data_IF_389459676595
#
_entry.id   IF_389459676595
#
_cell.length_a   1.000
_cell.length_b   1.000
_cell.length_c   1.000
_cell.angle_alpha   90.00
_cell.angle_beta   90.00
_cell.angle_gamma   90.00
#
_symmetry.space_group_name_H-M   'P 1'
#
loop_
_entity.id
_entity.type
_entity.pdbx_description
1 polymer ?
#
# COMPACT_ATOMS: atom_id res chain seq x y z
N UNK A 1 -15.83 22.87 -14.18
CA UNK A 1 -15.74 21.25 -14.27
C UNK A 1 -14.69 21.28 -12.92
N UNK A 2 -15.33 20.66 -12.23
CA UNK A 2 -14.26 19.93 -11.20
C UNK A 2 -13.51 18.45 -11.59
N UNK A 3 -11.72 18.71 -11.68
CA UNK A 3 -11.20 17.51 -12.12
C UNK A 3 -11.22 16.32 -11.33
N UNK A 4 -11.72 15.40 -12.14
CA UNK A 4 -12.05 14.09 -11.53
C UNK A 4 -11.07 13.59 -10.44
N UNK A 5 -9.62 13.96 -11.23
CA UNK A 5 -8.07 13.34 -10.57
C UNK A 5 -8.29 13.71 -8.93
N UNK A 6 -8.82 15.01 -9.16
CA UNK A 6 -8.58 15.66 -7.54
C UNK A 6 -9.43 14.74 -6.78
N UNK A 7 -10.74 15.02 -7.18
CA UNK A 7 -11.39 14.23 -6.24
C UNK A 7 -11.02 12.82 -5.86
N UNK A 8 -10.46 12.22 -6.83
CA UNK A 8 -9.88 11.02 -6.42
C UNK A 8 -9.03 11.01 -5.27
N UNK A 9 -7.99 12.04 -5.93
CA UNK A 9 -6.27 11.91 -4.79
C UNK A 9 -6.69 12.90 -3.40
N UNK A 10 -7.87 13.58 -3.48
CA UNK A 10 -8.44 14.20 -2.37
C UNK A 10 -9.06 12.91 -1.04
N UNK A 11 -9.90 12.35 -1.84
CA UNK A 11 -10.53 10.69 -1.41
C UNK A 11 -9.37 9.65 -0.63
N UNK A 12 -8.44 9.53 -1.31
CA UNK A 12 -7.21 8.82 -1.17
C UNK A 12 -6.83 9.71 -0.22
N UNK A 13 -6.37 10.47 0.04
CA UNK A 13 -5.57 11.91 1.00
C UNK A 13 -6.62 11.09 2.58
N UNK A 14 -7.54 11.89 2.44
CA UNK A 14 -8.52 11.75 3.51
C UNK A 14 -8.16 10.40 3.85
N UNK A 15 -8.37 9.36 3.51
CA UNK A 15 -8.50 7.49 3.60
C UNK A 15 -7.20 7.47 4.35
N UNK A 16 -6.33 8.09 3.65
CA UNK A 16 -4.98 7.86 4.48
C UNK A 16 -4.46 8.55 5.27
N UNK A 17 -5.19 9.97 6.02
CA UNK A 17 -4.52 10.34 6.98
C UNK A 17 -6.16 10.22 8.08
N UNK A 18 -7.05 9.71 7.86
CA UNK A 18 -7.66 9.11 9.11
C UNK A 18 -6.91 7.67 9.34
N UNK A 19 -6.33 7.14 8.81
CA UNK A 19 -5.52 5.74 8.81
C UNK A 19 -4.06 6.23 9.61
N UNK A 20 -4.26 7.19 9.85
CA UNK A 20 -2.96 7.90 9.96
C UNK A 20 -1.79 6.55 11.19
N UNK A 21 -2.60 5.98 12.56
CA UNK A 21 -2.21 5.64 13.15
C UNK A 21 -1.51 4.31 12.67
N UNK A 22 -2.37 3.83 11.35
CA UNK A 22 -1.95 2.74 11.35
C UNK A 22 -0.82 2.24 10.04
N UNK A 23 -0.78 3.54 9.74
CA UNK A 23 0.40 4.33 8.71
C UNK A 23 1.52 4.36 9.57
N UNK A 24 1.55 4.98 10.66
CA UNK A 24 2.99 5.21 11.68
C UNK A 24 3.56 3.54 12.38
N UNK A 25 2.40 2.92 12.63
CA UNK A 25 2.26 1.68 13.63
C UNK A 25 3.49 0.66 11.86
N UNK A 26 2.88 0.61 11.03
CA UNK A 26 3.41 0.11 9.73
C UNK A 26 4.89 0.45 9.60
N UNK A 27 5.44 1.29 9.47
CA UNK A 27 6.45 2.45 9.02
C UNK A 27 7.50 2.02 10.25
N UNK A 28 6.95 2.04 11.70
CA UNK A 28 7.41 2.42 13.07
C UNK A 28 7.76 0.59 13.73
N UNK A 29 6.90 -0.25 13.96
CA UNK A 29 6.70 -1.21 14.82
C UNK A 29 6.58 -2.30 14.08
N UNK A 30 5.90 -2.06 12.52
CA UNK A 30 5.40 -3.08 11.93
C UNK A 30 6.83 -4.21 11.93
N UNK A 31 7.12 -5.35 12.66
CA UNK A 31 8.69 -6.03 12.81
C UNK A 31 7.93 -7.58 13.09
N UNK A 32 8.00 -7.83 11.29
CA UNK A 32 7.95 -9.39 11.26
C UNK A 32 8.46 -9.30 10.06
N UNK A 33 9.85 -10.66 10.25
CA UNK A 33 10.57 -10.97 8.77
C UNK A 33 9.86 -11.84 7.85
N UNK A 34 9.03 -12.25 7.97
CA UNK A 34 8.11 -12.93 7.16
C UNK A 34 6.42 -13.99 7.63
N UNK A 35 5.85 -14.13 6.73
CA UNK A 35 4.45 -14.69 6.90
C UNK A 35 4.28 -15.18 8.57
N UNK A 36 4.95 -16.48 8.60
CA UNK A 36 5.19 -17.14 9.89
C UNK A 36 5.16 -16.30 11.24
N UNK A 37 6.44 -15.35 11.41
CA UNK A 37 6.54 -14.49 12.56
C UNK A 37 5.35 -13.54 12.76
N UNK A 38 4.91 -12.88 11.38
CA UNK A 38 3.64 -11.86 11.37
C UNK A 38 2.25 -12.92 11.88
N UNK A 39 2.20 -14.22 11.69
CA UNK A 39 1.04 -14.75 12.03
C UNK A 39 1.35 -15.08 14.04
N UNK A 40 2.78 -15.29 14.38
CA UNK A 40 2.65 -15.55 15.79
C UNK A 40 2.41 -14.30 16.34
N UNK A 41 3.11 -13.39 15.76
CA UNK A 41 2.92 -11.61 16.48
C UNK A 41 1.76 -11.12 16.31
N UNK A 42 0.99 -11.19 15.38
CA UNK A 42 -0.14 -10.58 14.60
C UNK A 42 -0.98 -11.10 14.79
N UNK A 43 -1.53 -12.06 15.52
CA UNK A 43 -2.81 -13.27 15.55
C UNK A 43 -4.73 -12.62 15.47
N UNK A 44 -5.30 -13.64 15.35
CA UNK A 44 -7.10 -13.31 15.18
C UNK A 44 -7.30 -11.56 14.89
N UNK A 45 -7.64 -11.22 15.84
CA UNK A 45 -8.03 -9.99 15.90
C UNK A 45 -8.01 -8.89 16.78
N UNK A 46 -6.38 -8.75 16.57
CA UNK A 46 -5.57 -7.94 16.89
C UNK A 46 -5.14 -6.65 16.38
N UNK A 47 -5.32 -5.43 16.90
CA UNK A 47 -5.35 -4.41 16.30
C UNK A 47 -3.79 -4.19 15.35
N UNK A 48 -3.05 -4.48 15.92
CA UNK A 48 -1.74 -4.84 14.78
C UNK A 48 -1.97 -5.09 13.21
N UNK A 49 -2.53 -6.61 13.56
CA UNK A 49 -3.29 -6.90 12.38
C UNK A 49 -4.15 -6.56 11.36
N UNK A 50 -5.13 -5.25 12.01
CA UNK A 50 -5.97 -4.72 11.14
C UNK A 50 -5.21 -3.56 11.05
N UNK A 51 -4.13 -3.18 11.43
CA UNK A 51 -3.53 -1.47 10.38
C UNK A 51 -2.66 -2.60 9.61
N UNK A 52 -2.12 -3.67 9.75
CA UNK A 52 -1.14 -4.21 7.81
C UNK A 52 -2.56 -4.28 7.19
N UNK A 53 -3.40 -4.98 8.03
CA UNK A 53 -4.74 -4.81 6.80
C UNK A 53 -4.92 -3.82 6.25
N UNK A 54 -5.05 -2.38 7.00
CA UNK A 54 -5.64 -1.11 6.22
C UNK A 54 -4.58 -0.99 5.26
N UNK A 55 -3.42 -0.78 5.51
CA UNK A 55 -2.63 -0.09 4.91
C UNK A 55 -2.39 -1.28 3.63
N UNK A 56 -2.11 -2.43 3.56
CA UNK A 56 -1.93 -3.01 2.21
C UNK A 56 -3.30 -2.58 1.45
N UNK A 57 -4.73 -2.62 2.22
CA UNK A 57 -5.94 -2.41 1.62
C UNK A 57 -5.94 -0.86 1.02
N UNK A 58 -5.19 -0.60 1.15
CA UNK A 58 -5.31 1.76 0.91
C UNK A 58 -4.03 1.34 -0.56
N UNK A 59 -3.34 0.29 0.13
CA UNK A 59 -2.20 0.20 -2.04
C UNK A 59 -2.74 -0.45 -2.50
N UNK A 60 -4.04 -1.12 -2.11
CA UNK A 60 -4.40 -2.16 -3.05
C UNK A 60 -5.43 -1.78 -3.58
N UNK A 61 -5.94 -0.66 -3.18
CA UNK A 61 -6.94 0.67 -3.87
C UNK A 61 -6.47 1.30 -5.00
N UNK A 62 -5.40 2.03 -4.36
CA UNK A 62 -4.53 2.88 -5.63
C UNK A 62 -3.88 2.37 -6.05
N UNK A 63 -3.60 1.19 -6.32
CA UNK A 63 -2.65 -0.16 -7.13
C UNK A 63 -4.11 0.01 -8.22
N UNK A 64 -5.11 -0.39 -7.84
CA UNK A 64 -6.31 -0.33 -8.92
C UNK A 64 -6.45 0.59 -9.36
N UNK A 65 -6.63 1.81 -8.97
CA UNK A 65 -7.08 3.20 -9.30
C UNK A 65 -6.07 3.68 -10.52
N UNK A 66 -4.55 3.54 -10.23
CA UNK A 66 -3.90 3.91 -10.90
C UNK A 66 -3.61 2.90 -12.48
N UNK A 67 -3.97 1.27 -11.89
CA UNK A 67 -3.77 0.83 -13.04
C UNK A 67 -4.56 0.94 -14.26
N UNK A 68 -5.77 1.32 -13.74
CA UNK A 68 -7.29 1.66 -14.37
C UNK A 68 -7.50 3.04 -15.36
N UNK A 69 -6.13 3.80 -14.93
CA UNK A 69 -5.94 4.71 -14.91
C UNK A 69 -6.78 5.80 -14.69
N UNK A 70 -7.83 5.14 -13.60
CA UNK A 70 -8.72 6.37 -12.85
C UNK A 70 -8.54 7.83 -12.36
N UNK A 71 -7.03 7.55 -12.23
CA UNK A 71 -6.43 8.79 -11.37
C UNK A 71 -4.96 9.06 -12.56
N UNK A 72 -4.00 9.91 -12.84
CA UNK A 72 -3.11 10.57 -13.61
C UNK A 72 -1.98 9.78 -12.52
N UNK A 73 -1.16 8.91 -13.26
CA UNK A 73 -0.16 8.28 -12.29
C UNK A 73 1.08 9.43 -12.21
N UNK A 74 1.52 10.13 -12.10
CA UNK A 74 1.99 11.41 -11.97
C UNK A 74 1.53 11.91 -11.03
N UNK A 75 0.14 12.46 -10.96
CA UNK A 75 -0.33 13.23 -9.63
C UNK A 75 -0.40 12.15 -8.50
N UNK A 76 -0.69 11.00 -8.62
CA UNK A 76 -0.80 10.13 -7.43
C UNK A 76 0.47 9.66 -6.98
N UNK A 77 1.74 10.02 -7.85
CA UNK A 77 3.22 9.22 -7.27
C UNK A 77 3.95 10.58 -6.98
N UNK A 78 3.52 11.74 -6.88
CA UNK A 78 3.74 13.13 -6.42
C UNK A 78 3.40 13.46 -5.34
N UNK A 79 2.21 12.39 -4.80
CA UNK A 79 1.87 12.83 -3.41
C UNK A 79 1.83 11.49 -2.30
N UNK A 80 1.86 10.65 -2.92
CA UNK A 80 1.72 9.04 -2.37
C UNK A 80 3.55 7.89 -2.45
N UNK A 81 4.10 7.77 -1.97
CA UNK A 81 4.83 6.63 -2.80
C UNK A 81 4.69 5.72 -1.39
N UNK A 82 4.76 4.32 -2.34
CA UNK A 82 4.31 2.80 -1.70
C UNK A 82 5.30 2.01 -1.49
N UNK A 83 6.67 2.38 -1.73
CA UNK A 83 8.06 2.51 -1.85
C UNK A 83 8.46 1.54 -0.37
N UNK A 84 8.00 2.53 0.54
CA UNK A 84 8.72 2.10 2.15
C UNK A 84 7.85 0.80 2.95
N UNK A 85 6.61 0.97 2.42
CA UNK A 85 5.26 0.17 2.99
C UNK A 85 5.73 -1.39 2.22
N UNK A 86 5.85 -1.07 0.86
CA UNK A 86 5.79 -2.53 0.43
C UNK A 86 7.47 -3.23 0.86
N UNK A 87 8.32 -2.63 1.12
CA UNK A 87 9.51 -2.99 1.30
C UNK A 87 9.48 -4.03 2.84
N UNK A 88 8.48 -3.29 3.73
CA UNK A 88 8.03 -3.80 5.08
C UNK A 88 7.39 -4.81 4.77
N UNK A 89 6.32 -5.22 3.99
CA UNK A 89 5.13 -6.17 3.49
C UNK A 89 5.67 -7.42 2.90
N UNK A 90 6.54 -6.93 1.63
CA UNK A 90 6.48 -8.11 1.22
C UNK A 90 6.74 -9.67 1.12
N UNK A 91 7.55 -9.66 2.48
CA UNK A 91 8.12 -11.42 2.66
C UNK A 91 6.63 -11.40 3.06
N UNK A 92 5.90 -10.99 4.24
CA UNK A 92 4.88 -11.21 4.69
C UNK A 92 3.73 -11.58 3.90
N UNK A 93 3.51 -10.52 2.83
CA UNK A 93 2.64 -11.05 1.59
C UNK A 93 2.74 -12.02 0.93
N UNK A 94 4.26 -12.65 0.67
CA UNK A 94 4.60 -13.53 -0.52
C UNK A 94 4.12 -14.99 0.20
N UNK A 95 4.38 -14.76 1.83
CA UNK A 95 3.88 -15.98 2.67
C UNK A 95 2.31 -16.03 2.61
N UNK A 96 1.76 -15.05 2.24
CA UNK A 96 0.26 -15.07 1.84
C UNK A 96 -0.30 -15.78 1.01
N UNK A 97 0.39 -15.29 0.07
CA UNK A 97 0.09 -16.11 -1.17
C UNK A 97 0.05 -17.53 -1.35
N UNK A 98 1.04 -18.16 -0.63
CA UNK A 98 0.46 -19.66 -0.25
C UNK A 98 -0.94 -20.34 -0.67
N UNK A 99 -1.99 -19.47 0.48
CA UNK A 99 -3.06 -20.07 0.37
C UNK A 99 -4.04 -19.14 -0.25
N UNK A 100 -3.20 -17.71 -0.49
CA UNK A 100 -4.27 -16.70 -1.13
C UNK A 100 -3.60 -16.03 -2.49
N UNK A 101 -3.52 -16.87 -3.08
CA UNK A 101 -2.16 -16.76 -4.53
C UNK A 101 -2.53 -14.87 -4.84
N UNK A 102 -3.19 -14.33 -4.95
CA UNK A 102 -3.57 -13.10 -5.46
C UNK A 102 -3.82 -12.13 -4.80
N UNK A 103 -3.50 -12.08 -3.22
CA UNK A 103 -3.83 -11.15 -2.39
C UNK A 103 -2.49 -10.28 -2.51
N UNK A 104 -3.04 -9.21 -2.66
CA UNK A 104 -2.25 -7.45 -2.66
C UNK A 104 -1.30 -7.49 -3.71
N UNK A 105 -1.73 -7.75 -5.14
CA UNK A 105 -1.13 -8.28 -6.15
C UNK A 105 -0.84 -6.30 -6.69
N UNK A 106 -2.16 -5.73 -6.98
CA UNK A 106 -1.86 -4.55 -7.07
C UNK A 106 -1.44 -3.18 -6.34
N UNK A 107 -1.13 -3.45 -4.90
CA UNK A 107 0.18 -3.14 -4.41
C UNK A 107 1.59 -3.63 -4.49
N UNK A 108 1.59 -4.92 -5.10
CA UNK A 108 2.86 -4.92 -5.59
C UNK A 108 3.27 -4.07 -6.71
N UNK A 109 2.03 -4.23 -7.99
CA UNK A 109 1.98 -3.81 -8.98
C UNK A 109 2.42 -2.49 -9.42
N UNK A 110 1.86 -1.77 -8.10
CA UNK A 110 1.88 -0.41 -7.83
C UNK A 110 3.36 0.47 -7.19
N UNK A 111 3.88 -0.60 -5.91
CA UNK A 111 5.35 -0.01 -6.09
C UNK A 111 6.34 -0.78 -7.73
N UNK A 112 5.97 -1.70 -7.99
CA UNK A 112 6.87 -1.20 -9.63
C UNK A 112 6.65 -0.32 -10.06
N UNK A 113 5.09 0.13 -10.67
CA UNK A 113 4.97 1.14 -11.17
C UNK A 113 5.76 2.52 -10.64
N UNK A 114 5.77 2.50 -9.30
CA UNK A 114 6.53 4.10 -8.84
C UNK A 114 8.37 3.85 -9.06
N UNK A 115 8.91 2.70 -8.70
CA UNK A 115 10.20 2.81 -9.27
C UNK A 115 10.24 2.60 -10.99
N UNK A 116 9.10 2.33 -12.08
CA UNK A 116 9.42 2.74 -12.94
C UNK A 116 9.39 4.19 -13.24
N UNK A 117 8.70 4.44 -12.86
CA UNK A 117 8.36 6.40 -12.75
C UNK A 117 9.12 6.54 -11.72
N UNK A 118 9.88 6.38 -10.96
CA UNK A 118 11.10 7.50 -10.88
C UNK A 118 12.06 7.36 -11.81
N UNK A 119 12.42 6.12 -12.49
CA UNK A 119 13.60 5.91 -13.23
C UNK A 119 13.59 7.24 -14.64
N UNK A 120 12.64 7.24 -14.65
CA UNK A 120 11.79 8.78 -15.63
C UNK A 120 12.28 9.91 -14.98
N UNK A 121 12.04 10.48 -14.09
CA UNK A 121 12.53 11.35 -13.42
C UNK A 121 13.81 11.94 -13.02
N UNK A 122 14.65 10.87 -13.18
CA UNK A 122 16.21 10.84 -12.51
C UNK A 122 16.43 11.99 -14.75
N UNK A 123 16.75 13.13 -14.20
CA UNK A 123 17.61 14.05 -15.13
C UNK A 123 18.65 14.24 -14.16
#
# INVERSE_FOLDING_TARGET
MVNKDVDVLFSLYDIYDRNRESILWFLEDLNAKGYEEYKQKYHGTSQERCHFIRVCGFFELSGTLVKRRLIDTNLYFDVFNPGPFWQKAKSIIEGMRETRPFIYENFELLNEMKLNWAKRRTK
#
